data_IF_850296785050
#
_entry.id   IF_850296785050
#
_cell.length_a   1.000
_cell.length_b   1.000
_cell.length_c   1.000
_cell.angle_alpha   90.00
_cell.angle_beta   90.00
_cell.angle_gamma   90.00
#
_symmetry.space_group_name_H-M   'P 1'
#
loop_
_entity.id
_entity.type
_entity.pdbx_description
1 polymer ?
#
# COMPACT_ATOMS: atom_id res chain seq x y z
N UNK A 1 -6.50 -7.18 -7.79
CA UNK A 1 -5.44 -6.34 -8.11
C UNK A 1 -4.39 -5.99 -7.50
N UNK A 2 -2.90 -5.94 -8.22
CA UNK A 2 -2.11 -6.05 -7.71
C UNK A 2 -0.97 -4.61 -8.39
N UNK A 3 -0.40 -3.96 -7.02
CA UNK A 3 0.01 -2.62 -7.62
C UNK A 3 1.85 -3.38 -6.66
N UNK A 4 2.93 -2.47 -7.29
CA UNK A 4 3.98 -2.48 -6.94
C UNK A 4 3.97 -0.91 -6.04
N UNK A 5 5.38 -1.00 -5.36
CA UNK A 5 5.54 0.16 -5.03
C UNK A 5 6.03 1.44 -5.44
N UNK A 6 4.37 2.26 -5.93
CA UNK A 6 4.69 3.31 -7.01
C UNK A 6 5.64 4.02 -6.32
N UNK A 7 6.71 4.79 -7.74
CA UNK A 7 7.34 5.70 -7.19
C UNK A 7 8.82 5.71 -6.52
N UNK A 8 8.47 4.53 -5.51
CA UNK A 8 9.28 3.92 -4.30
C UNK A 8 10.69 3.87 -5.00
N UNK A 9 11.02 3.36 -6.29
CA UNK A 9 12.17 3.36 -7.10
C UNK A 9 13.07 4.72 -7.80
N UNK A 10 12.64 4.25 -8.90
CA UNK A 10 13.84 5.31 -9.81
C UNK A 10 13.76 6.95 -9.30
N UNK A 11 12.12 7.16 -9.33
CA UNK A 11 11.52 8.34 -8.65
C UNK A 11 11.89 8.84 -6.70
N UNK A 12 12.24 7.81 -6.49
CA UNK A 12 12.70 8.06 -4.76
C UNK A 12 11.79 8.37 -4.44
N UNK A 13 10.86 8.78 -4.06
CA UNK A 13 9.51 8.89 -3.20
C UNK A 13 9.83 7.78 -1.86
N UNK A 14 9.95 8.34 -0.91
CA UNK A 14 9.90 8.15 0.21
C UNK A 14 9.09 7.27 0.84
N UNK A 15 9.94 6.25 1.12
CA UNK A 15 8.55 4.64 1.31
C UNK A 15 8.24 4.74 2.39
N UNK A 16 7.98 5.03 3.33
CA UNK A 16 6.57 5.57 4.09
C UNK A 16 5.91 6.62 3.73
N UNK A 17 6.11 7.57 3.67
CA UNK A 17 5.22 8.45 3.18
C UNK A 17 4.31 7.93 1.72
N UNK A 18 4.80 6.86 0.73
CA UNK A 18 4.41 6.39 -0.11
C UNK A 18 3.37 5.00 0.42
N UNK A 19 3.73 4.39 1.43
CA UNK A 19 2.93 3.31 1.99
C UNK A 19 1.52 3.61 2.49
N UNK A 20 1.84 5.11 3.55
CA UNK A 20 0.41 5.46 3.95
C UNK A 20 -0.46 5.76 3.35
N UNK A 21 0.24 6.70 2.05
CA UNK A 21 -0.70 7.22 0.95
C UNK A 21 -1.39 6.13 0.09
N UNK A 22 -0.81 4.82 0.08
CA UNK A 22 -1.36 3.67 -0.86
C UNK A 22 -2.22 3.04 -0.40
N UNK A 23 -2.05 2.69 0.81
CA UNK A 23 -3.10 1.87 2.16
C UNK A 23 -4.28 3.11 1.87
N UNK A 24 -3.99 4.06 2.47
CA UNK A 24 -5.29 4.90 2.54
C UNK A 24 -6.58 5.34 1.22
N UNK A 25 -5.30 5.11 0.06
CA UNK A 25 -6.64 5.32 -1.00
C UNK A 25 -7.04 3.81 -0.99
N UNK A 26 -6.11 2.91 -0.72
CA UNK A 26 -6.68 1.50 -1.38
C UNK A 26 -8.21 1.37 -0.47
N UNK A 27 -7.93 1.43 0.97
CA UNK A 27 -9.35 1.65 1.83
C UNK A 27 -10.47 2.10 1.27
N UNK A 28 -10.14 3.52 0.99
CA UNK A 28 -11.36 4.59 0.31
C UNK A 28 -11.91 3.78 -0.94
N UNK A 29 -11.15 3.23 -1.89
CA UNK A 29 -11.46 2.80 -2.96
C UNK A 29 -12.47 1.59 -2.91
N UNK A 30 -11.88 0.55 -1.91
CA UNK A 30 -12.51 -0.88 -1.60
C UNK A 30 -14.18 -0.09 -0.90
N UNK A 31 -14.07 0.80 0.56
CA UNK A 31 -15.19 1.36 0.89
C UNK A 31 -16.00 1.95 -0.75
N UNK A 32 -15.64 2.23 -1.53
CA UNK A 32 -16.24 3.23 -2.66
C UNK A 32 -16.93 2.40 -3.94
N UNK A 33 -15.61 1.42 -4.11
CA UNK A 33 -16.23 0.41 -5.44
C UNK A 33 -15.88 -0.88 -4.88
N UNK A 34 -17.43 -1.86 -4.73
CA UNK A 34 -17.56 -2.55 -3.96
C UNK A 34 -17.11 -3.76 -4.93
N UNK A 35 -16.65 -3.45 -6.68
CA UNK A 35 -16.31 -4.74 -7.76
C UNK A 35 -15.20 -4.80 -7.20
N UNK A 36 -14.05 -4.15 -6.49
CA UNK A 36 -12.74 -4.50 -6.07
C UNK A 36 -12.91 -5.12 -4.80
N UNK A 37 -12.48 -6.99 -5.09
CA UNK A 37 -12.47 -8.10 -3.99
C UNK A 37 -11.01 -8.13 -3.38
N UNK A 38 -9.93 -7.76 -4.05
CA UNK A 38 -9.00 -7.99 -3.28
C UNK A 38 -7.81 -7.24 -4.19
N UNK A 39 -6.91 -6.26 -3.42
CA UNK A 39 -6.19 -5.49 -3.63
C UNK A 39 -4.79 -6.40 -3.21
N UNK A 40 -3.24 -5.89 -3.27
CA UNK A 40 -2.26 -6.35 -2.99
C UNK A 40 -0.86 -5.93 -3.22
N UNK A 41 -0.56 -5.27 -2.16
CA UNK A 41 0.56 -4.63 -2.09
C UNK A 41 1.49 -5.28 -2.64
N UNK A 42 2.14 -5.45 -4.53
CA UNK A 42 3.40 -6.51 -4.55
C UNK A 42 5.06 -6.14 -3.84
N UNK A 43 5.37 -6.02 -2.67
CA UNK A 43 6.41 -6.02 -2.49
C UNK A 43 7.76 -6.42 -3.08
N UNK A 44 8.93 -5.90 -3.39
CA UNK A 44 10.24 -6.41 -4.26
C UNK A 44 10.60 -7.08 -3.12
N UNK A 45 10.82 -6.29 -2.09
CA UNK A 45 12.22 -6.30 -0.84
C UNK A 45 11.11 -6.39 0.32
N UNK A 46 11.54 -7.54 1.55
CA UNK A 46 11.22 -7.29 2.57
C UNK A 46 10.97 -5.96 3.42
N UNK A 47 11.77 -5.41 3.00
CA UNK A 47 11.74 -4.15 4.14
C UNK A 47 10.32 -3.38 3.56
N UNK A 48 10.21 -3.21 2.42
CA UNK A 48 8.81 -2.34 1.90
C UNK A 48 7.46 -3.47 2.75
N UNK A 49 7.78 -4.87 2.60
CA UNK A 49 7.13 -5.59 3.06
C UNK A 49 6.33 -5.27 4.71
N UNK A 50 6.94 -4.96 5.25
CA UNK A 50 7.57 -4.71 6.53
C UNK A 50 6.95 -2.94 6.56
N UNK A 51 6.68 -2.35 6.16
CA UNK A 51 6.12 -0.89 6.17
C UNK A 51 5.05 -0.80 5.77
N UNK A 52 4.79 -2.25 5.01
CA UNK A 52 3.20 -2.26 4.55
C UNK A 52 2.47 -3.15 5.48
N UNK A 53 3.09 -4.28 6.21
CA UNK A 53 2.39 -4.70 7.28
C UNK A 53 2.57 -3.96 8.03
N UNK A 54 3.26 -3.18 8.98
CA UNK A 54 2.95 -1.69 10.15
C UNK A 54 1.75 -1.09 9.48
N UNK A 55 1.71 -0.67 8.34
CA UNK A 55 1.22 0.27 8.21
C UNK A 55 -0.88 -0.40 8.50
N UNK A 56 -0.98 -1.61 7.82
CA UNK A 56 -1.82 -2.30 7.77
C UNK A 56 -2.44 -2.53 9.32
N UNK A 57 -1.33 -2.77 9.91
CA UNK A 57 -2.10 -3.33 11.44
C UNK A 57 -1.78 -2.49 12.40
N UNK A 58 -2.03 -0.41 11.93
CA UNK A 58 -1.81 0.72 12.79
C UNK A 58 -3.28 1.06 12.65
N UNK A 59 -3.97 0.90 11.42
CA UNK A 59 -5.38 0.92 10.83
C UNK A 59 -6.38 -0.03 11.60
N UNK A 60 -5.72 -0.77 11.96
CA UNK A 60 -7.18 -2.27 12.66
C UNK A 60 -7.49 -1.79 14.26
N UNK A 61 -6.88 -0.27 14.62
CA UNK A 61 -8.16 0.10 15.80
C UNK A 61 -8.97 1.26 15.43
#
# INVERSE_FOLDING_TARGET
>A
IAFPAISCGVYGYPKAQAVAVAVDEVERCLESYLMFKRVVFACFDQSMADLYRACLQNQAT
#
